data_IF_158544395310
#
_entry.id   IF_158544395310
#
_cell.length_a   1.000
_cell.length_b   1.000
_cell.length_c   1.000
_cell.angle_alpha   90.00
_cell.angle_beta   90.00
_cell.angle_gamma   90.00
#
_symmetry.space_group_name_H-M   'P 1'
#
loop_
_entity.id
_entity.type
_entity.pdbx_description
1 polymer ?
#
# COMPACT_ATOMS: atom_id res chain seq x y z
N UNK A 1 -12.68 -19.15 6.36
CA UNK A 1 -12.09 -18.98 5.29
C UNK A 1 -12.47 -17.60 4.64
N UNK A 2 -13.42 -17.38 3.90
CA UNK A 2 -13.79 -15.99 3.80
C UNK A 2 -13.86 -14.52 4.64
N UNK A 3 -14.11 -15.04 5.52
CA UNK A 3 -13.95 -13.58 6.85
C UNK A 3 -12.37 -13.43 6.54
N UNK A 4 -12.16 -14.47 7.07
CA UNK A 4 -10.52 -14.49 7.10
C UNK A 4 -9.38 -13.88 6.22
N UNK A 5 -9.76 -14.16 4.90
CA UNK A 5 -9.40 -13.43 3.56
C UNK A 5 -9.58 -11.59 3.73
N UNK A 6 -10.74 -11.48 3.82
CA UNK A 6 -11.19 -10.10 3.76
C UNK A 6 -10.14 -9.52 4.81
N UNK A 7 -10.47 -10.05 6.39
CA UNK A 7 -9.43 -9.64 7.30
C UNK A 7 -8.10 -9.33 7.26
N UNK A 8 -7.65 -10.25 6.67
CA UNK A 8 -6.26 -10.33 5.91
C UNK A 8 -6.01 -9.27 5.37
N UNK A 9 -6.61 -8.94 3.77
CA UNK A 9 -6.22 -7.87 2.99
C UNK A 9 -6.25 -6.64 3.90
N UNK A 10 -7.67 -6.35 4.67
CA UNK A 10 -7.55 -4.91 5.12
C UNK A 10 -6.69 -4.65 6.03
N UNK A 11 -5.76 -5.87 7.19
CA UNK A 11 -4.72 -5.73 7.60
C UNK A 11 -3.39 -5.62 6.94
N UNK A 12 -3.33 -6.13 6.10
CA UNK A 12 -2.33 -6.20 4.79
C UNK A 12 -2.26 -4.26 4.49
N UNK A 13 -3.02 -4.36 4.11
CA UNK A 13 -3.70 -3.19 3.19
C UNK A 13 -3.06 -1.81 4.83
N UNK A 14 -3.87 -2.06 5.90
CA UNK A 14 -3.21 -1.00 6.72
C UNK A 14 -1.61 -0.99 7.60
N UNK A 15 -1.35 -2.03 6.69
CA UNK A 15 0.48 -2.40 7.12
C UNK A 15 1.03 -1.84 6.26
N UNK A 16 0.86 -2.19 4.95
CA UNK A 16 1.89 -1.48 4.15
C UNK A 16 0.98 0.01 3.98
N UNK A 17 0.77 0.65 3.94
CA UNK A 17 0.24 2.30 4.08
C UNK A 17 0.95 2.55 5.28
N UNK A 18 0.69 1.80 6.41
CA UNK A 18 2.02 2.39 7.49
C UNK A 18 3.85 2.49 7.14
N UNK A 19 3.50 1.17 6.78
CA UNK A 19 5.28 0.66 6.24
C UNK A 19 5.71 1.84 5.36
N UNK A 20 5.09 2.36 4.50
CA UNK A 20 5.37 3.18 3.59
C UNK A 20 5.00 4.93 3.99
N UNK A 21 3.85 5.17 4.80
CA UNK A 21 4.72 5.92 6.02
C UNK A 21 5.63 6.68 6.61
N UNK A 22 6.08 5.26 7.11
CA UNK A 22 7.31 4.88 7.80
C UNK A 22 8.56 5.54 6.92
N UNK A 23 8.52 4.48 5.81
CA UNK A 23 9.50 5.17 4.85
C UNK A 23 9.79 6.07 4.13
N UNK A 24 8.59 6.91 4.22
CA UNK A 24 8.56 8.56 3.77
C UNK A 24 9.13 9.33 4.26
N UNK A 25 9.19 9.56 6.07
CA UNK A 25 9.81 10.03 6.78
C UNK A 25 10.94 10.01 6.88
N UNK A 26 11.26 8.50 6.57
CA UNK A 26 12.94 8.44 6.58
C UNK A 26 13.66 9.06 5.11
N UNK A 27 12.82 8.74 4.43
CA UNK A 27 13.52 8.92 3.10
C UNK A 27 13.53 10.87 3.09
N UNK A 28 12.55 11.35 4.15
CA UNK A 28 12.07 12.99 3.94
C UNK A 28 13.10 13.63 4.98
N UNK A 29 14.31 13.46 5.61
CA UNK A 29 15.31 13.18 6.96
C UNK A 29 16.12 13.36 5.89
N UNK A 30 16.83 14.68 5.68
CA UNK A 30 18.31 14.58 4.83
C UNK A 30 19.33 14.55 5.72
N UNK A 31 19.48 14.12 6.84
CA UNK A 31 20.59 13.45 7.68
C UNK A 31 20.21 11.61 8.05
N UNK A 32 19.56 11.37 7.31
CA UNK A 32 18.97 10.27 7.21
C UNK A 32 19.76 9.08 7.11
N UNK A 33 19.95 8.00 8.13
CA UNK A 33 20.91 6.65 8.36
C UNK A 33 20.29 5.81 7.05
N UNK A 34 21.15 5.72 6.23
CA UNK A 34 21.33 4.94 4.64
C UNK A 34 21.05 3.38 5.25
N UNK A 35 21.51 2.78 6.32
CA UNK A 35 21.26 1.67 6.30
C UNK A 35 19.73 1.37 7.14
N UNK A 36 19.06 2.62 7.98
CA UNK A 36 17.54 2.81 8.64
C UNK A 36 16.66 2.84 7.36
N UNK A 37 17.20 3.75 6.08
CA UNK A 37 16.44 3.91 4.76
C UNK A 37 16.28 2.07 4.35
N UNK A 38 17.06 1.87 3.78
CA UNK A 38 17.37 0.47 3.29
C UNK A 38 16.49 -0.33 3.88
N UNK A 39 16.39 -0.93 5.46
CA UNK A 39 15.85 -1.54 6.38
C UNK A 39 14.17 -1.32 5.95
N UNK A 40 13.59 0.26 6.40
CA UNK A 40 12.64 0.52 6.15
C UNK A 40 11.81 0.14 4.45
N UNK A 41 12.61 0.30 3.53
CA UNK A 41 12.09 0.18 2.31
C UNK A 41 12.57 -1.50 1.91
N UNK A 42 13.08 -2.44 2.80
CA UNK A 42 12.85 -4.18 2.94
C UNK A 42 11.72 -4.47 3.29
N UNK A 43 11.56 -3.58 4.24
CA UNK A 43 10.09 -4.12 5.16
C UNK A 43 8.67 -3.45 4.44
N UNK A 44 8.90 -2.76 3.62
CA UNK A 44 8.01 -1.84 2.82
C UNK A 44 7.42 -3.28 1.37
N UNK A 45 9.12 -3.83 1.00
CA UNK A 45 8.41 -4.70 -0.10
C UNK A 45 8.23 -5.87 0.36
N UNK A 46 8.38 -6.62 1.82
CA UNK A 46 7.58 -7.75 2.58
C UNK A 46 6.17 -7.36 2.49
N UNK A 47 5.96 -6.29 3.06
CA UNK A 47 4.80 -5.97 3.00
C UNK A 47 3.89 -5.74 2.03
N UNK A 48 4.75 -5.47 1.20
CA UNK A 48 3.58 -5.60 -0.50
C UNK A 48 3.92 -6.64 -0.92
N UNK A 49 4.02 -8.05 -0.88
CA UNK A 49 4.29 -9.37 -0.69
C UNK A 49 2.82 -10.10 -0.49
N UNK A 50 2.93 -9.14 1.32
CA UNK A 50 1.81 -10.11 2.38
C UNK A 50 0.83 -9.55 1.54
N UNK A 51 0.40 -8.43 1.18
CA UNK A 51 -0.62 -7.87 0.38
C UNK A 51 -0.97 -8.11 -0.54
N UNK A 52 0.14 -8.92 -1.73
CA UNK A 52 -0.69 -8.98 -3.00
C UNK A 52 -0.87 -10.74 -2.76
N UNK A 53 -0.71 -10.87 -1.89
CA UNK A 53 -0.55 -12.41 -1.60
C UNK A 53 -2.30 -12.51 -1.04
N UNK A 54 -2.45 -11.64 -0.19
CA UNK A 54 -4.07 -11.50 0.52
C UNK A 54 -5.08 -11.17 -0.91
N UNK A 55 -4.72 -10.28 -1.52
CA UNK A 55 -5.37 -9.98 -3.18
C UNK A 55 -5.54 -11.24 -3.51
N UNK A 56 -4.99 -11.99 -3.67
CA UNK A 56 -5.20 -13.44 -4.33
C UNK A 56 -5.86 -13.83 -4.03
N UNK A 57 -6.02 -14.12 -2.90
CA UNK A 57 -6.31 -14.55 -1.81
C UNK A 57 -8.31 -14.75 -1.69
N UNK A 58 -8.21 -13.51 -2.22
CA UNK A 58 -10.00 -12.80 -1.46
C UNK A 58 -10.57 -13.29 -3.26
N UNK A 59 -9.72 -12.55 -4.02
CA UNK A 59 -9.82 -12.90 -5.49
C UNK A 59 -10.28 -14.73 -5.99
N UNK A 60 -9.76 -15.51 -5.20
CA UNK A 60 -10.08 -16.65 -4.71
C UNK A 60 -11.16 -17.44 -4.41
N UNK A 61 -11.26 -16.75 -3.03
CA UNK A 61 -12.48 -17.25 -1.95
C UNK A 61 -13.82 -16.45 -1.94
N UNK A 62 -13.72 -15.22 -2.62
CA UNK A 62 -14.68 -14.21 -2.60
C UNK A 62 -15.86 -14.46 -3.22
N UNK A 63 -17.14 -14.16 -3.19
CA UNK A 63 -17.82 -13.57 -4.60
C UNK A 63 -17.50 -12.19 -5.35
N UNK A 64 -17.78 -12.49 -6.64
CA UNK A 64 -17.52 -11.90 -7.73
C UNK A 64 -17.52 -10.06 -7.14
N UNK A 65 -18.33 -9.36 -6.53
CA UNK A 65 -18.36 -7.98 -5.97
C UNK A 65 -17.24 -7.83 -5.31
N UNK A 66 -17.01 -8.83 -3.95
CA UNK A 66 -15.98 -8.76 -3.28
C UNK A 66 -14.90 -8.55 -4.13
N UNK A 67 -14.01 -9.61 -4.84
CA UNK A 67 -12.92 -9.22 -5.63
C UNK A 67 -13.21 -8.36 -6.39
N UNK A 68 -13.82 -8.01 -7.65
CA UNK A 68 -14.04 -6.86 -8.11
C UNK A 68 -13.98 -5.64 -7.63
N UNK A 69 -14.83 -5.55 -5.96
CA UNK A 69 -13.79 -4.52 -4.88
C UNK A 69 -12.35 -4.16 -4.63
N UNK A 70 -11.56 -5.42 -4.84
CA UNK A 70 -10.44 -5.24 -4.62
C UNK A 70 -9.32 -4.97 -5.72
N UNK A 71 -10.00 -5.01 -6.79
CA UNK A 71 -9.50 -4.46 -8.31
C UNK A 71 -9.19 -2.82 -7.94
N UNK A 72 -9.69 -2.21 -8.05
CA UNK A 72 -9.22 -0.46 -7.27
C UNK A 72 -8.46 -0.55 -6.20
N UNK A 73 -8.20 -1.48 -5.22
CA UNK A 73 -7.30 -1.02 -4.31
C UNK A 73 -6.30 -2.09 -4.51
N UNK A 74 -5.85 -3.03 -5.22
CA UNK A 74 -4.46 -3.07 -5.83
C UNK A 74 -4.11 -2.06 -6.47
N UNK A 75 -4.52 -1.76 -7.64
CA UNK A 75 -4.05 -0.99 -8.37
C UNK A 75 -3.49 0.53 -7.71
N UNK A 76 -4.63 0.78 -6.77
CA UNK A 76 -3.80 2.28 -5.64
C UNK A 76 -2.43 2.18 -5.10
N UNK A 77 -2.77 0.93 -4.18
CA UNK A 77 -1.60 0.06 -3.73
C UNK A 77 -0.15 0.24 -4.76
N UNK A 78 -0.52 -0.39 -5.82
CA UNK A 78 0.92 -0.75 -6.83
C UNK A 78 1.57 1.09 -7.53
N UNK A 79 0.29 1.56 -7.16
CA UNK A 79 0.91 2.94 -7.63
C UNK A 79 1.67 3.82 -5.87
N UNK A 80 0.80 3.65 -5.39
CA UNK A 80 1.44 4.50 -3.81
C UNK A 80 2.89 3.31 -3.63
N UNK A 81 3.24 1.60 -4.05
CA UNK A 81 4.65 0.72 -3.88
C UNK A 81 5.59 1.23 -5.12
N UNK A 82 5.00 1.58 -6.40
CA UNK A 82 5.99 2.36 -7.65
C UNK A 82 6.16 4.05 -7.25
N UNK A 83 5.38 4.71 -6.57
CA UNK A 83 5.46 5.82 -6.27
C UNK A 83 6.65 6.37 -5.30
N UNK A 84 6.48 5.34 -4.38
CA UNK A 84 7.40 5.60 -2.95
C UNK A 84 8.83 4.45 -2.90
N UNK A 85 8.86 3.46 -4.54
CA UNK A 85 10.15 3.04 -4.53
C UNK A 85 10.52 4.25 -5.66
N UNK A 86 10.19 4.55 -6.42
CA UNK A 86 10.97 5.70 -7.37
C UNK A 86 11.26 6.85 -6.71
N UNK A 87 10.78 7.47 -5.46
CA UNK A 87 11.50 8.26 -4.41
C UNK A 87 12.24 7.56 -3.84
N UNK A 88 12.95 6.30 -3.38
CA UNK A 88 13.40 5.79 -3.28
C UNK A 88 15.23 5.79 -3.75
N UNK A 89 14.96 5.51 -5.27
CA UNK A 89 15.96 5.25 -5.93
C UNK A 89 16.30 6.44 -6.36
N UNK A 90 15.11 7.94 -6.29
CA UNK A 90 16.04 9.49 -6.33
C UNK A 90 16.82 9.59 -5.43
N UNK A 91 16.46 9.53 -3.80
CA UNK A 91 17.21 9.40 -2.82
C UNK A 91 18.54 9.01 -3.03
N UNK A 92 18.19 7.37 -3.58
CA UNK A 92 19.55 6.81 -3.71
C UNK A 92 20.65 7.87 -4.51
N UNK A 93 20.22 8.11 -5.52
CA UNK A 93 20.90 8.53 -6.45
C UNK A 93 21.54 10.34 -6.11
N UNK A 94 21.52 10.64 -4.87
CA UNK A 94 21.51 11.99 -4.71
C UNK A 94 20.54 13.29 -5.31
N UNK A 95 19.28 12.66 -6.36
CA UNK A 95 19.09 13.55 -6.91
C UNK A 95 18.35 14.50 -6.23
N UNK A 96 18.81 16.04 -5.63
CA UNK A 96 18.07 16.68 -4.60
C UNK A 96 17.11 17.37 -5.48
N UNK A 97 17.37 17.81 -6.39
CA UNK A 97 16.47 18.46 -7.45
C UNK A 97 15.42 17.46 -8.29
N UNK A 98 14.28 17.43 -7.48
CA UNK A 98 13.17 17.02 -7.97
C UNK A 98 12.52 16.15 -6.77
N UNK A 99 13.01 16.03 -5.69
CA UNK A 99 12.13 15.16 -4.86
C UNK A 99 10.74 15.48 -3.83
N UNK A 100 10.92 17.20 -4.09
CA UNK A 100 9.08 17.25 -3.93
C UNK A 100 8.64 16.47 -4.56
N UNK A 101 8.60 16.66 -6.23
CA UNK A 101 7.55 16.04 -7.18
C UNK A 101 7.53 14.30 -6.73
N UNK A 102 8.47 13.75 -6.42
CA UNK A 102 7.94 12.39 -5.96
C UNK A 102 7.81 12.14 -4.19
N UNK A 103 7.72 13.03 -3.51
CA UNK A 103 6.89 13.28 -2.49
C UNK A 103 5.63 14.08 -2.84
N UNK A 104 5.13 14.45 -3.65
CA UNK A 104 3.90 14.74 -3.60
C UNK A 104 3.01 13.72 -4.82
N UNK A 105 3.42 13.16 -5.42
CA UNK A 105 3.22 12.18 -6.14
C UNK A 105 2.67 10.60 -4.96
N UNK A 106 3.66 10.61 -4.24
CA UNK A 106 3.37 9.55 -2.86
C UNK A 106 2.32 10.03 -2.30
N UNK A 107 2.43 11.19 -1.72
CA UNK A 107 1.56 11.63 -0.73
C UNK A 107 -0.07 11.85 -1.27
N UNK A 108 -0.31 11.86 -2.72
CA UNK A 108 -1.18 11.83 -3.90
C UNK A 108 -1.87 10.32 -3.89
N UNK A 109 -0.86 9.39 -4.04
CA UNK A 109 -1.06 8.11 -3.86
C UNK A 109 -1.64 7.45 -2.34
N UNK A 110 -1.10 8.16 -1.20
CA UNK A 110 -1.68 7.95 -0.25
C UNK A 110 -2.89 8.44 0.12
N UNK A 111 -3.26 9.44 -0.39
CA UNK A 111 -4.53 10.47 -0.26
C UNK A 111 -5.88 8.69 -0.97
N UNK A 112 -5.17 8.55 -2.32
CA UNK A 112 -6.14 8.19 -3.19
C UNK A 112 -6.52 6.94 -2.58
N UNK A 113 -6.01 6.03 -1.29
CA UNK A 113 -6.40 4.61 -1.06
C UNK A 113 -7.63 5.14 0.27
N UNK A 114 -8.33 5.74 0.29
CA UNK A 114 -9.52 6.25 1.10
C UNK A 114 -11.01 5.70 0.38
N UNK A 115 -10.74 6.06 -0.90
CA UNK A 115 -11.90 5.70 -1.74
C UNK A 115 -12.19 4.04 -2.25
N UNK A 116 -11.43 3.24 -2.27
CA UNK A 116 -10.91 1.94 -2.74
C UNK A 116 -11.29 0.94 -1.60
N UNK A 117 -10.45 1.56 -0.26
CA UNK A 117 -9.83 0.79 0.35
C UNK A 117 -11.60 0.37 1.75
N UNK A 118 -12.26 2.04 1.05
CA UNK A 118 -13.83 2.46 1.94
C UNK A 118 -14.72 1.28 0.96
N UNK A 119 -14.56 1.26 -0.47
CA UNK A 119 -15.66 0.33 -0.93
C UNK A 119 -15.70 -1.14 -1.06
N UNK A 120 -14.11 -1.36 -0.48
CA UNK A 120 -14.12 -3.06 0.10
C UNK A 120 -14.28 -3.00 0.70
N UNK A 121 -14.21 -2.28 1.92
CA UNK A 121 -15.00 -2.77 3.57
C UNK A 121 -16.41 -2.73 3.08
N UNK A 122 -17.07 -2.02 2.27
CA UNK A 122 -18.77 -1.77 2.49
C UNK A 122 -19.05 -3.38 1.80
N UNK A 123 -18.33 -3.36 0.55
CA UNK A 123 -18.69 -5.21 -0.93
C UNK A 123 -18.33 -6.04 0.73
N UNK A 124 -17.48 -5.78 1.40
CA UNK A 124 -16.76 -7.17 2.73
C UNK A 124 -18.22 -7.33 3.50
N UNK A 125 -19.25 -6.21 4.46
CA UNK A 125 -20.06 -6.16 5.03
C UNK A 125 -20.75 -6.48 4.03
N UNK A 126 -21.87 -6.33 2.93
CA UNK A 126 -22.81 -6.48 2.06
C UNK A 126 -22.52 -8.23 1.93
N UNK A 127 -21.77 -8.69 1.56
CA UNK A 127 -21.21 -10.23 1.44
C UNK A 127 -21.05 -11.21 2.63
N UNK A 128 -20.89 -10.41 3.63
CA UNK A 128 -21.15 -10.88 5.21
C UNK A 128 -22.40 -10.61 5.74
N UNK A 129 -23.56 -9.98 5.39
CA UNK A 129 -24.45 -10.10 6.20
C UNK A 129 -24.43 -9.33 7.38
N UNK A 130 -23.13 -8.01 7.44
CA UNK A 130 -23.36 -7.26 8.26
C UNK A 130 -23.56 -5.70 8.61
N UNK A 131 -24.94 -5.41 7.21
CA UNK A 131 -25.28 -4.44 7.35
C UNK A 131 -26.39 -4.24 8.23
#
# INVERSE_FOLDING_TARGET
MRRQAYTSLLDCCERLSAGWWVAADVMRSEHGDEGLREERFLRTHELWTEFSTAVAAVSVAGPQQVAQAAEPLIDIMFELDSAGTDWRDAVRADRQRGLTAFADRFDTAMEAIQAPRAAFRQAVREALGTD
#
